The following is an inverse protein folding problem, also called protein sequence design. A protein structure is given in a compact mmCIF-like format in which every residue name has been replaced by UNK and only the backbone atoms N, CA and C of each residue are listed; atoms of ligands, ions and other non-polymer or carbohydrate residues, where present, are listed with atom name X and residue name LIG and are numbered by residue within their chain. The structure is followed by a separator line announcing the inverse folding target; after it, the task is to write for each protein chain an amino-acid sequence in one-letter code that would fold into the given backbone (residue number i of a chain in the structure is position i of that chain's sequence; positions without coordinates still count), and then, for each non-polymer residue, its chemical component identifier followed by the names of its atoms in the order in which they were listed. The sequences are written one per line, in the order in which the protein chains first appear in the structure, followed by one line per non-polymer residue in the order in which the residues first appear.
data_IF_682734507574
#
_entry.id   IF_682734507574
#
_cell.length_a   1.000
_cell.length_b   1.000
_cell.length_c   1.000
_cell.angle_alpha   90.00
_cell.angle_beta   90.00
_cell.angle_gamma   90.00
#
_symmetry.space_group_name_H-M   'P 1'
#
loop_
_entity.id
_entity.type
_entity.pdbx_description
1 polymer ?
#
# COMPACT_ATOMS: atom_id res chain seq x y z
N UNK A 1 1.43 -2.11 -11.60
CA UNK A 1 2.46 -0.50 -11.43
C UNK A 1 3.64 -0.54 -9.94
N UNK A 2 4.13 0.47 -10.52
CA UNK A 2 5.26 0.65 -9.26
C UNK A 2 5.04 0.23 -7.67
N UNK A 3 4.14 0.39 -7.27
CA UNK A 3 3.50 0.25 -5.75
C UNK A 3 3.28 -1.06 -5.17
N UNK A 4 2.99 -1.90 -6.70
CA UNK A 4 1.97 -3.08 -6.36
C UNK A 4 2.94 -4.63 -6.11
N UNK A 5 4.36 -4.37 -5.88
CA UNK A 5 5.83 -5.30 -6.14
C UNK A 5 5.18 -6.09 -4.74
N UNK A 6 5.52 -7.10 -5.03
CA UNK A 6 5.44 -8.45 -4.04
C UNK A 6 6.11 -7.78 -2.47
N UNK A 7 7.23 -7.56 -2.84
CA UNK A 7 7.83 -7.04 -1.76
C UNK A 7 7.36 -5.89 -1.33
N UNK A 8 6.83 -4.74 -1.85
CA UNK A 8 6.65 -3.68 -1.41
C UNK A 8 4.73 -4.10 -0.77
N UNK A 9 4.18 -4.96 -1.13
CA UNK A 9 3.28 -5.35 -0.47
C UNK A 9 3.07 -6.08 0.72
N UNK A 10 4.10 -6.89 0.69
CA UNK A 10 4.13 -7.37 2.09
C UNK A 10 4.80 -6.88 3.13
N UNK A 11 5.87 -5.65 2.96
CA UNK A 11 6.15 -4.68 3.58
C UNK A 11 5.07 -3.67 4.32
N UNK A 12 4.32 -3.53 3.33
CA UNK A 12 2.90 -2.75 3.59
C UNK A 12 2.19 -3.05 4.99
N UNK A 13 2.23 -4.48 5.11
CA UNK A 13 1.68 -5.31 6.05
C UNK A 13 1.86 -5.57 6.93
N UNK A 14 3.37 -6.00 6.59
CA UNK A 14 4.11 -6.34 7.51
C UNK A 14 4.44 -5.08 8.94
N UNK A 15 4.68 -4.02 8.46
CA UNK A 15 5.02 -2.45 9.13
C UNK A 15 3.89 -2.20 9.37
N UNK A 16 2.07 -2.72 9.05
CA UNK A 16 1.38 -2.21 10.24
C UNK A 16 1.57 -3.05 11.46
N UNK A 17 2.37 -4.29 11.32
CA UNK A 17 2.35 -5.12 12.83
C UNK A 17 3.23 -3.71 13.76
N UNK A 18 2.32 -3.73 14.74
CA UNK A 18 3.11 -2.68 16.38
C UNK A 18 4.41 -3.69 16.43
N UNK A 19 5.39 -2.38 16.67
CA UNK A 19 6.73 -2.78 16.81
C UNK A 19 7.56 -3.25 15.94
N UNK A 20 7.33 -3.43 14.70
CA UNK A 20 8.00 -3.73 13.68
C UNK A 20 9.10 -2.58 12.91
N UNK A 21 10.29 -2.75 12.41
CA UNK A 21 11.29 -1.14 12.51
C UNK A 21 11.81 -1.66 11.28
N UNK A 22 11.96 -3.10 11.02
CA UNK A 22 12.47 -3.48 9.55
C UNK A 22 12.25 -4.71 8.69
N UNK A 23 12.63 -4.54 7.45
CA UNK A 23 12.25 -6.12 6.88
C UNK A 23 13.62 -5.81 5.81
N UNK A 24 13.83 -7.38 5.52
CA UNK A 24 14.41 -7.56 4.42
C UNK A 24 14.22 -8.65 3.88
N UNK A 25 14.90 -8.89 2.65
CA UNK A 25 14.07 -10.07 1.51
C UNK A 25 15.32 -10.68 1.19
N UNK A 26 15.26 -12.01 1.42
CA UNK A 26 16.48 -13.16 1.06
C UNK A 26 17.90 -12.61 2.14
N UNK A 27 18.71 -12.20 1.32
CA UNK A 27 19.92 -11.85 2.30
C UNK A 27 19.64 -10.51 2.97
N UNK A 28 18.75 -10.15 2.51
CA UNK A 28 18.75 -8.12 3.04
C UNK A 28 19.59 -7.19 3.07
N UNK A 29 20.16 -7.18 4.47
CA UNK A 29 21.03 -5.89 4.46
C UNK A 29 22.72 -6.65 3.96
N UNK A 30 22.83 -8.25 3.80
CA UNK A 30 24.30 -8.75 3.85
C UNK A 30 24.00 -8.37 2.45
N UNK A 31 23.60 -8.05 1.31
CA UNK A 31 23.61 -7.71 -0.10
C UNK A 31 24.53 -6.36 -0.19
N UNK A 32 24.83 -5.35 0.78
CA UNK A 32 25.39 -4.53 0.80
C UNK A 32 26.89 -4.79 0.73
N UNK A 33 27.46 -5.78 1.34
CA UNK A 33 28.80 -6.51 1.80
C UNK A 33 29.06 -7.09 -0.01
N UNK A 34 28.44 -7.43 -0.44
CA UNK A 34 28.47 -8.21 -1.77
C UNK A 34 28.70 -7.38 -2.78
N UNK A 35 29.36 -8.07 -3.89
CA UNK A 35 29.76 -7.96 -5.70
C UNK A 35 28.16 -8.16 -6.09
N UNK A 36 27.83 -7.62 -7.74
CA UNK A 36 26.48 -8.06 -8.15
C UNK A 36 26.42 -9.53 -8.78
N UNK A 37 27.85 -9.89 -8.97
CA UNK A 37 28.14 -11.40 -9.62
C UNK A 37 27.27 -12.57 -8.72
N UNK A 38 28.03 -11.70 -6.96
CA UNK A 38 28.18 -12.64 -5.81
C UNK A 38 26.67 -12.68 -5.05
N UNK A 39 25.88 -11.77 -5.19
CA UNK A 39 24.85 -11.16 -5.03
C UNK A 39 23.57 -11.79 -6.14
N UNK A 40 24.28 -11.93 -7.08
CA UNK A 40 23.21 -13.01 -7.97
C UNK A 40 22.45 -14.00 -8.05
N UNK A 41 21.81 -14.29 -8.67
CA UNK A 41 21.04 -15.83 -8.09
C UNK A 41 20.86 -16.61 -9.17
N UNK A 42 22.02 -17.63 -9.52
CA UNK A 42 22.37 -17.51 -11.08
C UNK A 42 20.85 -19.02 -11.63
N UNK A 43 20.04 -19.13 -12.68
CA UNK A 43 19.49 -19.88 -12.85
C UNK A 43 20.02 -21.16 -13.50
N UNK A 44 19.54 -22.47 -13.51
CA UNK A 44 19.26 -23.85 -13.42
C UNK A 44 18.52 -24.33 -14.00
N UNK A 45 18.26 -25.21 -15.08
CA UNK A 45 17.31 -26.03 -15.29
C UNK A 45 18.04 -28.07 -15.71
N UNK A 46 16.72 -28.64 -15.43
CA UNK A 46 16.95 -29.70 -15.68
C UNK A 46 16.40 -30.12 -17.09
N UNK A 47 15.77 -29.18 -18.08
CA UNK A 47 14.91 -29.17 -19.53
C UNK A 47 13.20 -29.26 -19.22
N UNK A 48 13.02 -29.08 -17.74
CA UNK A 48 11.51 -29.31 -17.58
C UNK A 48 11.19 -27.95 -17.03
N UNK A 49 11.78 -27.46 -15.73
CA UNK A 49 11.95 -26.64 -14.80
C UNK A 49 13.08 -26.00 -15.22
N UNK A 50 12.90 -24.64 -14.86
CA UNK A 50 13.90 -23.48 -14.39
C UNK A 50 13.98 -23.09 -12.83
N UNK A 51 15.08 -23.00 -12.27
CA UNK A 51 15.12 -22.51 -10.61
C UNK A 51 16.56 -21.64 -10.33
N UNK A 52 16.40 -21.10 -9.45
CA UNK A 52 18.19 -20.32 -9.37
C UNK A 52 18.77 -21.36 -8.08
N UNK A 53 20.11 -21.15 -8.43
CA UNK A 53 20.92 -21.70 -7.47
C UNK A 53 21.56 -21.48 -6.24
N UNK A 54 20.84 -20.23 -6.05
CA UNK A 54 20.65 -19.04 -5.10
C UNK A 54 19.64 -18.64 -4.45
N UNK A 55 19.25 -18.18 -3.24
CA UNK A 55 18.32 -17.31 -3.08
C UNK A 55 17.89 -15.93 -2.18
N UNK A 56 19.29 -15.43 -2.68
CA UNK A 56 19.95 -14.26 -2.58
C UNK A 56 18.88 -12.76 -2.20
N UNK A 57 17.93 -13.14 -3.38
CA UNK A 57 16.66 -11.96 -3.47
C UNK A 57 15.69 -12.59 -2.96
N UNK A 58 15.64 -13.54 -2.17
CA UNK A 58 14.31 -13.89 -1.31
C UNK A 58 13.24 -14.51 -2.17
N UNK A 59 13.57 -14.96 -3.57
CA UNK A 59 12.45 -15.73 -4.45
C UNK A 59 12.02 -14.67 -5.06
N UNK A 60 11.99 -12.98 -4.79
CA UNK A 60 11.64 -12.07 -6.21
C UNK A 60 12.43 -11.67 -7.02
N UNK A 61 12.14 -11.08 -7.71
CA UNK A 61 13.00 -10.49 -8.54
C UNK A 61 12.15 -9.55 -9.55
N UNK A 62 12.39 -8.08 -9.69
CA UNK A 62 11.78 -7.24 -10.14
C UNK A 62 10.36 -7.05 -9.43
N UNK A 63 10.37 -7.25 -8.66
CA UNK A 63 8.78 -7.31 -8.19
C UNK A 63 8.17 -8.30 -8.03
N UNK A 64 7.96 -9.16 -8.65
CA UNK A 64 7.72 -10.90 -9.22
C UNK A 64 8.07 -11.76 -8.29
N UNK A 65 7.33 -13.20 -8.20
CA UNK A 65 7.88 -13.84 -7.91
C UNK A 65 8.60 -14.75 -8.62
N UNK A 66 9.59 -15.53 -8.35
CA UNK A 66 10.48 -16.19 -9.39
C UNK A 66 10.23 -18.21 -9.28
N UNK A 67 9.76 -18.57 -8.31
CA UNK A 67 9.21 -19.75 -8.20
C UNK A 67 10.15 -20.27 -7.17
N UNK A 68 11.20 -19.49 -6.45
CA UNK A 68 11.56 -20.12 -5.19
C UNK A 68 11.16 -19.70 -4.19
N UNK A 69 10.90 -20.25 -2.79
CA UNK A 69 10.74 -19.79 -1.78
C UNK A 69 10.46 -18.17 -1.51
N UNK A 70 9.72 -17.40 -0.89
CA UNK A 70 9.67 -16.41 -0.74
C UNK A 70 9.76 -16.40 1.04
N UNK A 71 11.62 -15.57 0.99
CA UNK A 71 12.04 -15.84 2.42
C UNK A 71 12.54 -14.23 2.69
N UNK A 72 12.15 -13.61 3.46
CA UNK A 72 12.18 -12.02 4.61
C UNK A 72 12.50 -12.20 5.94
N UNK A 73 13.03 -11.64 6.30
CA UNK A 73 13.11 -11.10 7.95
C UNK A 73 12.65 -9.91 8.51
N UNK A 74 12.37 -10.28 9.37
CA UNK A 74 11.08 -9.28 10.41
C UNK A 74 12.06 -8.81 11.36
N UNK A 75 12.16 -6.90 11.63
CA UNK A 75 12.87 -7.27 12.99
C UNK A 75 12.01 -6.23 13.98
N UNK A 76 11.74 -6.62 15.24
CA UNK A 76 11.13 -5.89 16.09
C UNK A 76 11.47 -5.44 17.50
N UNK A 77 11.02 -4.33 17.10
CA UNK A 77 11.94 -3.20 18.56
C UNK A 77 11.41 -3.89 20.01
N UNK A 78 12.54 -4.03 20.56
CA UNK A 78 12.56 -5.03 22.14
C UNK A 78 11.31 -4.26 22.84
N UNK A 79 10.98 -4.74 23.65
CA UNK A 79 9.64 -4.07 24.96
C UNK A 79 10.62 -3.25 25.50
N UNK A 80 9.89 -2.07 25.29
CA UNK A 80 10.40 -0.80 26.36
C UNK A 80 10.27 -0.83 27.78
N UNK A 81 8.63 -1.38 27.90
CA UNK A 81 8.08 -0.96 29.49
C UNK A 81 8.82 -2.53 30.13
N UNK A 82 9.72 -1.87 31.11
CA UNK A 82 10.75 -2.87 31.77
C UNK A 82 10.54 -2.46 32.82
N UNK A 83 11.10 -3.16 34.43
CA UNK A 83 11.24 -2.49 35.71
C UNK A 83 12.58 -1.97 35.94
N UNK A 84 13.21 -1.38 35.00
CA UNK A 84 14.34 -0.48 34.94
C UNK A 84 13.98 0.79 34.94
N UNK A 85 14.59 2.37 36.27
CA UNK A 85 14.37 3.11 36.19
C UNK A 85 14.41 4.07 34.48
N UNK A 86 14.11 4.58 33.68
CA UNK A 86 14.24 5.12 32.68
C UNK A 86 13.37 6.55 32.48
N UNK A 87 14.27 7.59 32.19
CA UNK A 87 14.22 9.10 31.54
C UNK A 87 13.26 9.16 30.96
N UNK A 88 12.17 9.99 30.87
CA UNK A 88 10.85 10.43 30.53
C UNK A 88 10.56 12.15 30.72
N UNK A 89 9.40 12.22 30.34
CA UNK A 89 8.84 13.78 30.98
C UNK A 89 7.61 13.24 31.53
N UNK A 90 7.02 14.43 32.26
CA UNK A 90 5.87 14.67 32.98
C UNK A 90 4.97 15.52 31.47
N UNK A 91 4.25 15.03 31.10
CA UNK A 91 3.50 16.10 30.13
C UNK A 91 2.68 16.96 30.62
N UNK A 92 2.51 16.95 31.80
CA UNK A 92 1.11 17.69 32.53
C UNK A 92 2.15 19.24 33.12
N UNK A 93 3.07 18.60 33.63
CA UNK A 93 4.55 19.52 34.01
C UNK A 93 5.36 20.46 33.34
N UNK A 94 5.61 19.64 32.35
CA UNK A 94 6.75 19.82 30.96
C UNK A 94 7.84 19.70 31.72
N UNK A 95 8.18 18.74 32.81
CA UNK A 95 9.37 18.50 33.28
C UNK A 95 9.83 17.44 32.97
N UNK A 96 11.45 16.95 33.49
CA UNK A 96 11.95 15.49 33.10
C UNK A 96 11.95 14.75 34.24
N UNK A 97 11.31 13.94 34.52
CA UNK A 97 10.95 12.84 35.74
C UNK A 97 11.64 11.28 35.30
N UNK A 98 12.08 10.14 36.49
CA UNK A 98 12.30 9.35 36.16
C UNK A 98 11.40 8.46 36.20
N UNK A 99 10.43 7.45 35.20
CA UNK A 99 9.68 6.25 35.21
C UNK A 99 10.45 5.18 36.09
N UNK A 100 9.81 4.09 36.75
CA UNK A 100 9.83 2.49 36.81
C UNK A 100 9.08 2.24 36.25
N UNK A 101 8.62 0.89 35.25
CA UNK A 101 7.37 0.64 35.07
C UNK A 101 7.27 -0.70 36.02
N UNK A 102 5.81 -0.45 36.83
CA UNK A 102 5.45 -1.66 37.53
C UNK A 102 4.82 -2.98 37.05
N UNK A 103 4.39 -3.80 36.97
CA UNK A 103 3.71 -5.02 35.69
C UNK A 103 4.66 -6.24 35.22
N UNK A 104 3.69 -6.84 35.08
CA UNK A 104 4.58 -8.09 34.25
C UNK A 104 4.62 -7.90 32.90
N UNK A 105 5.52 -7.84 32.39
CA UNK A 105 5.19 -7.32 31.42
C UNK A 105 6.27 -8.35 30.33
N UNK A 106 5.90 -8.57 28.80
CA UNK A 106 6.68 -9.59 28.06
C UNK A 106 7.88 -9.44 27.57
N UNK A 107 8.76 -10.10 28.06
CA UNK A 107 9.79 -9.64 27.73
C UNK A 107 10.79 -9.55 26.30
N UNK A 108 10.07 -10.65 25.28
CA UNK A 108 10.11 -10.32 23.85
C UNK A 108 8.63 -11.05 23.26
N UNK A 109 8.20 -10.20 22.10
CA UNK A 109 6.89 -10.49 21.64
C UNK A 109 7.13 -10.78 19.92
N UNK A 110 8.80 -10.98 19.68
CA UNK A 110 8.70 -11.70 18.37
C UNK A 110 8.14 -13.25 18.11
N UNK A 111 8.37 -14.02 19.33
CA UNK A 111 8.12 -15.37 19.28
C UNK A 111 6.50 -15.48 19.14
N UNK A 112 5.79 -14.36 19.77
CA UNK A 112 3.80 -14.29 19.38
C UNK A 112 3.69 -13.92 18.04
N UNK A 113 4.60 -13.05 17.81
CA UNK A 113 4.70 -11.78 16.12
C UNK A 113 4.61 -13.22 14.86
N UNK A 114 5.64 -14.06 15.26
CA UNK A 114 5.23 -15.12 14.07
C UNK A 114 4.21 -15.05 13.20
N UNK A 115 3.15 -16.25 13.90
CA UNK A 115 2.03 -16.01 13.19
C UNK A 115 1.40 -14.94 12.59
N UNK A 116 1.80 -14.24 13.28
CA UNK A 116 0.65 -12.68 12.86
C UNK A 116 1.74 -12.01 11.23
N UNK A 117 3.05 -12.54 12.05
CA UNK A 117 3.92 -11.77 10.19
C UNK A 117 3.25 -13.30 9.10
N UNK A 118 3.03 -14.33 8.92
CA UNK A 118 2.94 -14.61 8.42
C UNK A 118 1.47 -14.50 7.75
N UNK A 119 0.22 -14.13 9.06
CA UNK A 119 -0.85 -14.28 8.24
C UNK A 119 -0.50 -12.37 7.88
N UNK A 120 -0.08 -11.62 7.90
CA UNK A 120 -0.08 -10.89 6.99
C UNK A 120 1.14 -10.84 5.77
N UNK A 121 1.58 -11.60 5.33
CA UNK A 121 2.09 -12.17 4.47
C UNK A 121 1.57 -12.82 3.57
N UNK A 122 0.25 -13.80 3.83
CA UNK A 122 -0.65 -14.31 2.98
C UNK A 122 -1.59 -13.23 2.70
N UNK A 123 -2.03 -12.52 3.76
CA UNK A 123 -2.97 -11.17 2.66
C UNK A 123 -2.45 -10.52 2.14
N UNK A 124 -1.27 -10.16 2.03
CA UNK A 124 -0.72 -9.59 0.73
C UNK A 124 -0.33 -10.32 -0.31
N UNK A 125 -0.38 -11.85 -0.04
CA UNK A 125 0.11 -11.95 -1.35
C UNK A 125 -1.73 -12.65 -1.95
N UNK A 126 -2.74 -13.04 -1.09
CA UNK A 126 -3.90 -12.85 -1.79
C UNK A 126 -4.16 -11.45 -2.13
N UNK A 127 -4.17 -10.07 -1.46
CA UNK A 127 -4.27 -9.11 -2.15
C UNK A 127 -3.72 -9.00 -3.67
N UNK A 128 -2.55 -9.47 -4.04
CA UNK A 128 -1.43 -9.51 -5.07
C UNK A 128 -2.21 -10.24 -6.25
N UNK A 129 -2.85 -11.91 -5.71
CA UNK A 129 -3.05 -12.76 -6.56
C UNK A 129 -4.91 -12.25 -7.18
N UNK A 130 -4.28 -11.56 -8.71
CA UNK A 130 -5.44 -11.64 -9.76
C UNK A 130 -5.87 -12.63 -10.21
N UNK A 131 -7.01 -13.37 -9.56
CA UNK A 131 -7.98 -14.26 -11.18
C UNK A 131 -8.26 -13.17 -11.85
N UNK A 132 -7.51 -13.96 -13.37
CA UNK A 132 -7.79 -13.42 -14.40
C UNK A 132 -9.21 -13.48 -14.80
N UNK A 133 -10.06 -12.62 -15.38
CA UNK A 133 -11.72 -12.78 -15.12
C UNK A 133 -11.38 -14.20 -16.65
N UNK A 134 -12.84 -15.36 -16.33
CA UNK A 134 -12.83 -16.32 -17.16
C UNK A 134 -12.82 -15.84 -18.57
N UNK A 135 -12.40 -16.17 -19.49
CA UNK A 135 -12.36 -16.15 -21.11
C UNK A 135 -14.48 -16.29 -21.44
N UNK A 136 -15.67 -16.08 -21.04
CA UNK A 136 -16.69 -16.34 -20.67
C UNK A 136 -17.55 -14.82 -20.31
N UNK A 137 -18.62 -14.65 -20.52
CA UNK A 137 -19.59 -13.76 -20.82
C UNK A 137 -20.06 -13.45 -19.05
N UNK A 138 -19.35 -13.96 -18.47
CA UNK A 138 -19.89 -13.82 -16.80
C UNK A 138 -18.56 -13.61 -15.85
N UNK A 139 -17.37 -14.13 -16.39
CA UNK A 139 -16.33 -13.50 -15.63
C UNK A 139 -15.98 -12.45 -15.96
N UNK A 140 -16.05 -11.80 -17.62
CA UNK A 140 -16.27 -10.44 -18.08
C UNK A 140 -17.22 -9.40 -17.24
N UNK A 141 -18.32 -10.36 -17.19
CA UNK A 141 -19.08 -9.25 -16.18
C UNK A 141 -18.61 -8.59 -14.86
N UNK A 142 -18.88 -10.22 -13.90
CA UNK A 142 -18.16 -9.68 -12.64
C UNK A 142 -16.77 -9.01 -12.33
N UNK A 143 -15.67 -8.81 -13.50
CA UNK A 143 -14.70 -8.28 -13.49
C UNK A 143 -15.21 -6.77 -13.47
N UNK A 144 -16.26 -6.00 -14.60
CA UNK A 144 -17.08 -4.91 -14.62
C UNK A 144 -17.71 -4.68 -13.55
N UNK A 145 -18.37 -5.80 -12.99
CA UNK A 145 -18.74 -5.12 -11.79
C UNK A 145 -18.12 -5.19 -10.41
N UNK A 146 -16.52 -5.69 -10.44
CA UNK A 146 -15.52 -5.22 -9.62
C UNK A 146 -15.27 -3.74 -9.61
N UNK A 147 -14.64 -3.37 -10.88
CA UNK A 147 -14.69 -1.87 -11.34
C UNK A 147 -16.03 -0.86 -11.41
N UNK A 148 -16.79 -1.22 -11.29
CA UNK A 148 -18.37 -0.29 -11.25
C UNK A 148 -18.42 0.19 -9.04
N UNK A 149 -17.79 -0.90 -8.65
CA UNK A 149 -18.09 -1.12 -7.33
C UNK A 149 -16.57 0.07 -6.79
N UNK A 150 -15.41 -0.05 -7.52
CA UNK A 150 -14.01 1.20 -7.20
C UNK A 150 -14.44 2.19 -7.19
N UNK A 151 -15.15 2.27 -8.77
CA UNK A 151 -15.32 3.82 -9.23
C UNK A 151 -16.52 4.23 -8.39
N UNK A 152 -17.89 3.59 -7.61
CA UNK A 152 -18.63 4.01 -6.89
C UNK A 152 -18.25 4.29 -5.28
N UNK A 153 -16.92 3.88 -5.55
CA UNK A 153 -16.28 4.46 -4.18
C UNK A 153 -15.45 5.41 -4.17
N UNK A 154 -14.77 5.69 -4.88
CA UNK A 154 -13.35 6.81 -5.82
C UNK A 154 -14.83 8.39 -6.02
N UNK A 155 -15.69 8.03 -6.26
CA UNK A 155 -16.94 9.17 -6.78
C UNK A 155 -17.58 9.90 -5.83
N UNK A 156 -18.06 8.52 -4.74
CA UNK A 156 -18.22 8.85 -3.20
C UNK A 156 -17.44 10.04 -2.24
N UNK A 157 -16.10 9.30 -2.19
CA UNK A 157 -14.81 10.20 -1.67
C UNK A 157 -14.86 11.69 -3.03
N UNK A 158 -14.55 11.78 -4.12
CA UNK A 158 -15.11 13.13 -4.65
C UNK A 158 -15.90 13.91 -4.24
N UNK A 159 -17.35 13.50 -4.34
CA UNK A 159 -17.99 13.82 -4.06
C UNK A 159 -18.04 14.76 -2.28
N UNK A 160 -17.68 13.72 -1.27
CA UNK A 160 -17.79 14.59 0.16
C UNK A 160 -16.46 15.47 -0.39
N UNK A 161 -15.59 15.36 -1.22
CA UNK A 161 -14.23 16.65 -1.00
C UNK A 161 -14.98 17.93 -1.67
N UNK A 162 -16.05 17.58 -2.57
CA UNK A 162 -16.82 18.73 -3.16
C UNK A 162 -17.60 20.02 -2.31
N UNK A 163 -18.46 19.03 -1.55
CA UNK A 163 -19.64 19.06 -0.41
C UNK A 163 -18.07 20.38 0.54
N UNK A 164 -17.03 19.73 0.37
CA UNK A 164 -16.08 20.60 1.26
C UNK A 164 -15.61 21.80 0.87
N UNK A 165 -15.02 22.16 -0.52
CA UNK A 165 -15.20 22.91 -1.67
C UNK A 165 -16.14 23.76 -1.49
N UNK A 166 -17.60 23.43 -1.58
CA UNK A 166 -18.98 24.33 -1.46
C UNK A 166 -18.24 25.21 -0.54
N UNK A 167 -18.41 24.42 0.66
CA UNK A 167 -18.57 25.05 1.99
C UNK A 167 -17.27 26.44 2.51
N UNK A 168 -16.14 25.82 1.54
CA UNK A 168 -14.88 26.91 1.78
C UNK A 168 -15.17 28.17 0.82
N UNK A 169 -16.09 27.94 -0.43
CA UNK A 169 -16.07 28.97 -1.39
C UNK A 169 -17.36 29.71 -0.92
N UNK A 170 -18.53 29.08 -0.26
CA UNK A 170 -19.26 29.62 0.54
C UNK A 170 -18.88 31.61 1.06
N UNK A 171 -18.05 30.32 2.46
CA UNK A 171 -17.39 31.53 3.56
C UNK A 171 -16.26 32.53 2.70
N UNK A 172 -16.00 32.32 1.40
CA UNK A 172 -14.69 33.34 0.37
C UNK A 172 -16.06 33.93 -0.15
N UNK A 173 -16.81 33.97 -0.53
CA UNK A 173 -17.59 34.66 -1.31
C UNK A 173 -17.24 34.67 -2.84
N UNK A 174 -16.61 33.13 -2.97
CA UNK A 174 -16.07 33.13 -4.74
C UNK A 174 -17.09 32.34 -5.26
N UNK A 175 -16.65 32.28 -6.38
CA UNK A 175 -18.06 31.60 -7.90
C UNK A 175 -17.39 29.85 -7.59
N UNK A 176 -18.80 29.44 -7.57
CA UNK A 176 -18.52 27.82 -7.61
C UNK A 176 -18.11 27.35 -9.02
N UNK A 177 -18.64 27.58 -9.79
CA UNK A 177 -18.24 27.43 -11.14
C UNK A 177 -16.70 28.01 -11.84
N UNK A 178 -15.89 27.44 -12.21
CA UNK A 178 -14.49 27.57 -12.55
C UNK A 178 -14.04 27.25 -14.34
N UNK A 179 -14.83 28.18 -14.78
CA UNK A 179 -14.58 27.44 -16.46
C UNK A 179 -13.01 26.88 -16.77
N UNK A 180 -12.13 27.61 -16.59
CA UNK A 180 -10.78 27.17 -16.43
C UNK A 180 -10.52 25.98 -15.94
N UNK A 181 -10.42 25.81 -14.96
CA UNK A 181 -10.38 24.69 -13.98
C UNK A 181 -11.18 23.27 -14.86
N UNK A 182 -12.29 23.79 -15.01
CA UNK A 182 -13.00 22.47 -15.70
C UNK A 182 -12.75 22.32 -17.25
N UNK A 183 -12.42 22.38 -18.27
CA UNK A 183 -11.47 22.46 -18.99
C UNK A 183 -9.91 21.85 -19.28
N UNK A 184 -9.18 22.40 -17.91
CA UNK A 184 -7.72 21.37 -17.10
C UNK A 184 -8.35 20.49 -17.40
N UNK A 185 -9.11 19.98 -16.09
CA UNK A 185 -9.78 18.62 -15.87
C UNK A 185 -10.05 17.97 -17.17
N UNK A 186 -10.94 18.65 -17.63
CA UNK A 186 -11.08 17.33 -19.19
C UNK A 186 -10.12 17.27 -19.90
N UNK A 187 -9.35 17.81 -20.04
CA UNK A 187 -7.92 17.53 -20.93
C UNK A 187 -6.95 16.61 -20.69
N UNK A 188 -7.00 16.97 -18.84
CA UNK A 188 -5.85 16.54 -18.03
C UNK A 188 -6.34 14.50 -17.77
N UNK A 189 -7.52 14.45 -17.85
CA UNK A 189 -8.43 13.50 -17.57
C UNK A 189 -8.62 12.48 -19.17
N UNK A 190 -8.90 12.97 -20.33
CA UNK A 190 -8.62 12.43 -21.45
C UNK A 190 -7.26 12.31 -21.83
N UNK A 191 -6.10 12.78 -21.49
CA UNK A 191 -4.64 12.66 -21.61
C UNK A 191 -4.41 11.30 -20.86
N UNK A 192 -4.70 10.79 -20.00
CA UNK A 192 -4.68 9.85 -19.02
C UNK A 192 -5.29 8.43 -20.24
N UNK A 193 -6.03 8.38 -20.80
CA UNK A 193 -6.54 7.83 -21.38
C UNK A 193 -7.06 7.84 -23.10
N UNK A 194 -5.78 8.37 -23.97
CA UNK A 194 -6.07 8.60 -25.30
C UNK A 194 -7.20 8.18 -26.22
N UNK A 195 -7.02 6.57 -26.20
CA UNK A 195 -7.46 5.49 -26.30
C UNK A 195 -9.40 5.97 -26.50
N UNK A 196 -9.63 6.20 -25.12
CA UNK A 196 -11.19 6.10 -24.45
C UNK A 196 -11.60 8.37 -24.72
N UNK A 197 -10.30 9.04 -24.42
CA UNK A 197 -10.43 10.18 -24.44
C UNK A 197 -12.14 10.82 -24.20
N UNK A 198 -12.73 10.37 -25.77
CA UNK A 198 -14.26 11.55 -25.09
C UNK A 198 -15.14 10.17 -24.14
N UNK A 199 -15.17 9.05 -24.45
CA UNK A 199 -15.86 8.29 -23.17
C UNK A 199 -15.57 9.12 -21.74
N UNK A 200 -13.91 9.09 -21.84
CA UNK A 200 -13.67 9.67 -20.14
C UNK A 200 -14.24 11.27 -19.92
N UNK A 201 -13.80 12.17 -20.98
CA UNK A 201 -14.43 13.55 -20.48
C UNK A 201 -16.00 13.72 -20.73
N UNK A 202 -16.61 12.70 -21.37
CA UNK A 202 -18.03 12.96 -21.07
C UNK A 202 -18.14 12.30 -20.01
N UNK A 203 -17.97 11.11 -19.28
CA UNK A 203 -18.25 11.20 -17.69
C UNK A 203 -17.46 12.07 -17.15
N UNK A 204 -16.59 12.97 -16.75
CA UNK A 204 -15.96 13.38 -16.12
C UNK A 204 -17.08 15.38 -16.28
N UNK A 205 -17.56 15.17 -17.56
CA UNK A 205 -18.46 16.25 -17.55
C UNK A 205 -19.86 16.25 -16.66
N UNK A 206 -20.32 15.08 -16.68
CA UNK A 206 -21.42 14.42 -15.55
C UNK A 206 -20.92 14.19 -14.13
N UNK A 207 -19.83 13.86 -13.87
CA UNK A 207 -19.64 14.27 -12.52
C UNK A 207 -19.40 15.41 -11.97
N UNK A 208 -18.55 16.38 -12.72
CA UNK A 208 -18.56 17.54 -12.32
C UNK A 208 -19.84 18.40 -12.61
N UNK A 209 -20.52 17.78 -13.26
CA UNK A 209 -22.01 18.94 -12.91
C UNK A 209 -22.75 18.51 -11.88
N UNK A 210 -22.28 16.78 -11.29
CA UNK A 210 -22.87 16.81 -10.00
C UNK A 210 -22.08 17.11 -9.05
N UNK A 211 -21.19 16.97 -8.91
CA UNK A 211 -20.15 17.65 -7.82
C UNK A 211 -20.40 19.28 -7.50
N UNK A 212 -21.05 20.19 -8.46
CA UNK A 212 -21.70 21.54 -8.38
C UNK A 212 -22.92 21.20 -7.58
N UNK A 213 -23.55 20.03 -8.05
CA UNK A 213 -24.75 20.57 -7.29
C UNK A 213 -24.68 20.05 -5.35
N UNK A 214 -23.79 19.36 -5.31
CA UNK A 214 -23.63 19.01 -3.76
C UNK A 214 -22.61 19.92 -3.36
N UNK A 215 -22.04 21.16 -4.34
CA UNK A 215 -21.20 21.96 -3.43
C UNK A 215 -22.17 23.14 -3.65
N UNK A 216 -23.49 23.11 -3.75
CA UNK A 216 -24.51 24.02 -3.43
C UNK A 216 -25.66 23.57 -2.24
N UNK A 217 -25.57 22.52 -1.94
CA UNK A 217 -26.26 22.10 -0.65
C UNK A 217 -25.27 22.59 0.65
#
# INVERSE_FOLDING_TARGET
DWPDTVEGEIARHVFAIPAVKAIGFGAGEDLAALRGSQANDPLRTNGKTVWTASNHNGGINGGITNGMPVEFTVTFKPTPTICKPQDTVDMERMENVTLSAAGRHDSCIALRAAPIVEAAAALAICQLWQEEPTEDLAGYRGAIDKIDGEIVALLAKRLQIGSKIGALKAAAGTAIRDETREAEVLRSRGDMAPEYRTAVEAVFRAIMAQTRQVEQE
#
